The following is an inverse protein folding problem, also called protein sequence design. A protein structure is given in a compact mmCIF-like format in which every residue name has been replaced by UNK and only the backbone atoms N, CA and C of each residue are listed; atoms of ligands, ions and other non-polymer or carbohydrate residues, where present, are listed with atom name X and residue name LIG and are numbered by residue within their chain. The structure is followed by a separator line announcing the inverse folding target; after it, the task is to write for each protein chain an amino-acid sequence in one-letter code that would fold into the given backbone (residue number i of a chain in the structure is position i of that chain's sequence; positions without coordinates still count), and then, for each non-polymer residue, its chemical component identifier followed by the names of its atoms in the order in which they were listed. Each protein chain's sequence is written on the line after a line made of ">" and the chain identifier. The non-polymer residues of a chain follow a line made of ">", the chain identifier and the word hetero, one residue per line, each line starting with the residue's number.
data_IF_935793439373
#
_entry.id   IF_935793439373
#
_cell.length_a   1.000
_cell.length_b   1.000
_cell.length_c   1.000
_cell.angle_alpha   90.00
_cell.angle_beta   90.00
_cell.angle_gamma   90.00
#
_symmetry.space_group_name_H-M   'P 1'
#
loop_
_entity.id
_entity.type
_entity.pdbx_description
1 polymer ?
#
# COMPACT_ATOMS: atom_id res chain seq x y z
N UNK A 1 -12.94 -2.37 17.44
CA UNK A 1 -13.18 -3.68 16.65
C UNK A 1 -13.61 -4.63 16.80
N UNK A 2 -15.02 -5.13 16.18
CA UNK A 2 -15.47 -6.32 16.31
C UNK A 2 -15.01 -7.71 15.77
N UNK A 3 -14.88 -8.24 16.16
CA UNK A 3 -14.37 -9.99 15.54
C UNK A 3 -15.69 -10.99 15.32
N UNK A 4 -15.95 -11.48 14.77
CA UNK A 4 -16.83 -12.60 14.70
C UNK A 4 -16.07 -13.66 14.71
N UNK A 5 -16.22 -14.72 14.85
CA UNK A 5 -15.89 -15.88 14.11
C UNK A 5 -16.68 -16.92 13.65
N UNK A 6 -16.04 -17.12 12.15
CA UNK A 6 -17.03 -17.84 11.44
C UNK A 6 -16.37 -19.32 11.37
N UNK A 7 -17.09 -20.19 11.50
CA UNK A 7 -16.27 -21.87 11.35
C UNK A 7 -16.89 -21.84 9.55
N UNK A 8 -15.72 -22.13 9.09
CA UNK A 8 -16.00 -23.01 7.76
C UNK A 8 -16.33 -24.10 7.91
N UNK A 9 -16.98 -24.84 6.71
CA UNK A 9 -17.46 -25.96 6.65
C UNK A 9 -15.76 -27.52 6.62
N UNK A 10 -15.42 -26.57 6.90
CA UNK A 10 -13.69 -27.29 6.99
C UNK A 10 -13.33 -27.60 8.52
N UNK A 11 -14.19 -27.08 9.40
CA UNK A 11 -13.89 -27.27 11.26
C UNK A 11 -12.85 -26.27 11.22
N UNK A 12 -12.48 -25.44 10.53
CA UNK A 12 -11.23 -24.04 10.60
C UNK A 12 -12.39 -22.89 11.43
N UNK A 13 -11.71 -22.52 12.46
CA UNK A 13 -12.53 -20.67 13.00
C UNK A 13 -11.55 -20.20 12.14
N UNK A 14 -12.60 -19.21 11.65
CA UNK A 14 -11.51 -18.08 10.87
C UNK A 14 -11.94 -16.73 11.85
N UNK A 15 -11.38 -15.99 12.26
CA UNK A 15 -11.59 -14.86 13.03
C UNK A 15 -11.79 -13.41 11.58
N UNK A 16 -12.69 -13.43 11.42
CA UNK A 16 -13.26 -12.10 10.68
C UNK A 16 -13.65 -10.81 11.40
N UNK A 17 -12.54 -10.12 11.20
CA UNK A 17 -12.17 -8.69 11.80
C UNK A 17 -12.71 -7.50 10.98
N UNK A 18 -13.88 -6.62 11.29
CA UNK A 18 -15.11 -5.97 11.12
C UNK A 18 -14.10 -4.59 11.46
N UNK A 19 -13.58 -4.16 10.34
CA UNK A 19 -12.65 -2.82 10.47
C UNK A 19 -13.77 -1.61 9.55
N UNK A 20 -14.48 -1.16 9.98
CA UNK A 20 -15.61 -0.37 9.53
C UNK A 20 -14.70 0.53 9.37
N UNK A 21 -14.65 1.12 7.74
CA UNK A 21 -13.81 2.17 7.24
C UNK A 21 -12.18 1.92 6.94
N UNK A 22 -11.78 0.55 6.82
CA UNK A 22 -10.18 0.01 6.16
C UNK A 22 -10.97 0.27 4.64
N UNK A 23 -11.86 -0.04 3.88
CA UNK A 23 -12.18 0.38 2.39
C UNK A 23 -11.97 1.54 2.50
N UNK A 24 -12.63 2.64 3.37
CA UNK A 24 -12.27 3.88 2.91
C UNK A 24 -10.80 3.96 2.73
N UNK A 25 -9.59 4.03 4.02
CA UNK A 25 -8.30 3.85 3.58
C UNK A 25 -7.81 3.98 2.13
N UNK A 26 -7.96 2.18 2.40
CA UNK A 26 -7.72 1.99 1.00
C UNK A 26 -7.96 2.23 -0.43
N UNK A 27 -9.49 2.52 -0.40
CA UNK A 27 -9.30 2.97 -1.52
C UNK A 27 -8.79 4.58 -1.82
N UNK A 28 -8.62 5.51 -1.07
CA UNK A 28 -8.22 6.85 -1.17
C UNK A 28 -6.66 6.56 -1.30
N UNK A 29 -5.80 6.02 -0.72
CA UNK A 29 -4.26 5.54 -0.93
C UNK A 29 -4.00 4.69 -2.70
N UNK A 30 -5.46 4.02 -2.81
CA UNK A 30 -5.17 3.56 -4.31
C UNK A 30 -5.69 4.72 -5.22
N UNK A 31 -6.80 5.60 -4.57
CA UNK A 31 -6.66 7.06 -5.56
C UNK A 31 -5.66 7.74 -5.65
N UNK A 32 -5.15 8.20 -5.15
CA UNK A 32 -3.80 8.63 -5.30
C UNK A 32 -2.60 8.07 -6.53
N UNK A 33 -2.48 6.78 -6.24
CA UNK A 33 -1.72 5.80 -6.99
C UNK A 33 -2.27 5.76 -8.57
N UNK A 34 -3.60 6.04 -8.73
CA UNK A 34 -4.28 5.96 -10.07
C UNK A 34 -4.04 7.02 -10.07
N UNK A 35 -3.96 8.33 -9.86
CA UNK A 35 -4.28 9.19 -10.12
C UNK A 35 -2.99 10.23 -11.08
N UNK A 36 -2.28 9.10 -10.11
CA UNK A 36 -0.17 9.68 -10.74
C UNK A 36 -0.20 8.31 -12.25
N UNK A 37 -0.81 7.50 -12.05
CA UNK A 37 -0.85 5.84 -12.91
C UNK A 37 -1.62 6.43 -14.14
N UNK A 38 -2.57 6.98 -14.27
CA UNK A 38 -3.65 7.47 -15.20
C UNK A 38 -2.86 7.82 -16.58
N UNK A 39 -2.03 9.25 -16.36
CA UNK A 39 -1.77 9.81 -17.31
C UNK A 39 -0.16 9.05 -18.25
N UNK A 40 0.13 8.25 -17.97
CA UNK A 40 0.78 7.19 -18.05
C UNK A 40 0.37 6.12 -18.98
N UNK A 41 0.86 6.01 -20.30
CA UNK A 41 0.22 5.39 -21.23
C UNK A 41 0.30 3.80 -21.14
N UNK A 42 0.08 3.25 -20.15
CA UNK A 42 0.46 1.87 -19.18
C UNK A 42 2.00 2.14 -19.08
N UNK A 43 2.14 0.64 -17.96
CA UNK A 43 3.26 0.10 -17.72
C UNK A 43 3.53 -0.74 -18.14
N UNK A 44 4.06 -0.52 -19.59
CA UNK A 44 4.48 -2.00 -20.30
C UNK A 44 5.18 -3.54 -19.85
N UNK A 45 5.52 -3.22 -18.81
CA UNK A 45 6.04 -4.53 -18.29
C UNK A 45 6.19 -4.97 -16.76
N UNK A 46 6.12 -5.45 -16.40
CA UNK A 46 5.57 -5.55 -14.62
C UNK A 46 7.03 -5.62 -13.78
N UNK A 47 8.00 -6.12 -14.23
CA UNK A 47 8.94 -4.89 -13.61
C UNK A 47 9.19 -3.56 -13.34
N UNK A 48 9.10 -2.91 -14.37
CA UNK A 48 9.21 -1.57 -14.51
C UNK A 48 7.93 -0.88 -13.90
N UNK A 49 7.08 -1.56 -13.85
CA UNK A 49 5.18 -1.16 -13.06
C UNK A 49 5.33 -1.22 -11.84
N UNK A 50 6.02 -2.31 -11.19
CA UNK A 50 6.40 -2.26 -9.50
C UNK A 50 6.93 -1.67 -8.89
N UNK A 51 8.30 -1.38 -9.78
CA UNK A 51 9.63 0.08 -9.54
C UNK A 51 8.86 1.35 -9.17
N UNK A 52 8.17 1.64 -10.35
CA UNK A 52 7.07 2.66 -10.43
C UNK A 52 6.37 2.80 -9.20
N UNK A 53 5.62 1.92 -9.23
CA UNK A 53 4.32 2.05 -8.31
C UNK A 53 5.06 2.09 -7.08
N UNK A 54 5.91 1.18 -6.64
CA UNK A 54 7.17 1.56 -5.02
C UNK A 54 7.47 3.01 -4.90
N UNK A 55 7.83 3.23 -6.18
CA UNK A 55 8.77 4.79 -5.73
C UNK A 55 7.46 5.86 -5.93
N UNK A 56 6.08 5.84 -6.39
CA UNK A 56 5.23 6.61 -5.97
C UNK A 56 5.03 6.59 -5.19
N UNK A 57 4.74 5.35 -4.37
CA UNK A 57 4.50 4.92 -2.92
C UNK A 57 5.21 5.49 -1.66
N UNK A 58 6.59 5.36 -1.82
CA UNK A 58 7.55 5.89 -1.17
C UNK A 58 7.97 7.50 -1.39
N UNK A 59 7.90 8.12 -2.33
CA UNK A 59 7.50 9.36 -2.78
C UNK A 59 6.21 9.74 -1.52
N UNK A 60 5.00 9.35 -1.65
CA UNK A 60 3.91 9.85 -1.19
C UNK A 60 4.10 9.44 0.61
N UNK A 61 4.24 8.79 0.95
CA UNK A 61 5.24 8.21 2.62
C UNK A 61 5.75 8.93 3.13
N UNK A 62 7.23 9.98 2.44
CA UNK A 62 7.86 10.84 2.37
C UNK A 62 7.41 12.23 2.41
N UNK A 63 6.20 12.59 1.63
CA UNK A 63 5.33 13.57 1.74
C UNK A 63 4.64 13.88 2.73
N UNK A 64 3.38 12.71 3.41
CA UNK A 64 3.24 12.60 4.42
C UNK A 64 3.65 12.61 5.60
N UNK A 65 5.31 12.57 5.71
CA UNK A 65 6.02 12.04 6.96
C UNK A 65 5.73 10.92 7.60
N UNK A 66 5.11 9.68 6.94
CA UNK A 66 4.89 8.42 7.11
C UNK A 66 6.11 7.41 7.32
N UNK A 67 7.38 7.74 6.99
CA UNK A 67 8.29 7.04 7.27
C UNK A 67 8.71 6.18 8.70
N UNK A 68 8.88 4.82 8.55
CA UNK A 68 9.25 3.84 9.75
C UNK A 68 9.89 4.54 10.63
N UNK A 69 10.17 4.90 11.88
CA UNK A 69 11.01 5.05 12.43
C UNK A 69 12.06 4.29 13.08
N UNK A 70 12.93 3.89 11.67
CA UNK A 70 14.20 2.83 11.26
C UNK A 70 15.25 4.19 11.49
N UNK A 71 15.00 5.57 11.50
CA UNK A 71 16.37 6.30 11.44
C UNK A 71 16.70 6.44 10.54
N UNK A 72 16.02 6.14 9.42
CA UNK A 72 16.33 6.32 7.84
C UNK A 72 15.78 7.50 7.47
N UNK A 73 16.51 8.72 6.80
CA UNK A 73 15.93 9.76 6.78
C UNK A 73 15.44 9.62 4.86
N UNK A 74 14.42 10.44 4.53
CA UNK A 74 13.73 10.31 3.54
C UNK A 74 14.40 10.30 2.22
N UNK A 75 15.88 10.83 2.14
CA UNK A 75 17.04 10.54 1.06
C UNK A 75 17.47 8.89 0.98
N UNK A 76 18.10 8.40 1.93
CA UNK A 76 18.37 7.07 2.16
C UNK A 76 17.14 5.81 1.98
N UNK A 77 16.17 6.50 2.11
CA UNK A 77 14.53 5.13 1.83
C UNK A 77 14.70 5.17 0.83
N UNK A 78 14.45 6.19 -0.38
CA UNK A 78 14.31 6.82 -1.50
C UNK A 78 15.80 6.21 -2.34
N UNK A 79 16.41 6.30 -1.99
CA UNK A 79 17.62 5.88 -2.58
C UNK A 79 17.91 4.27 -2.63
N UNK A 80 16.96 3.21 -1.28
CA UNK A 80 16.96 2.21 -1.57
C UNK A 80 16.01 1.61 -2.31
N UNK A 81 15.25 1.86 -2.83
CA UNK A 81 14.58 1.68 -4.36
C UNK A 81 15.83 1.79 -6.01
N UNK A 82 16.91 2.06 -5.90
CA UNK A 82 17.73 2.21 -6.89
C UNK A 82 18.81 0.79 -6.26
N UNK A 83 18.94 0.23 -5.94
CA UNK A 83 19.32 -1.34 -5.45
C UNK A 83 19.09 -2.73 -5.94
#
# INVERSE_FOLDING_TARGET
>A
MKAITKFTDSRRTIEVRQVTHLNDILEQDHRFIKRIARPMMGLKAFHPATATIVGIETAHMIRKGQLPATGATAAESFAGLAA
#
